data_IF_152361816373
#
_entry.id   IF_152361816373
#
_cell.length_a   1.000
_cell.length_b   1.000
_cell.length_c   1.000
_cell.angle_alpha   90.00
_cell.angle_beta   90.00
_cell.angle_gamma   90.00
#
_symmetry.space_group_name_H-M   'P 1'
#
loop_
_entity.id
_entity.type
_entity.pdbx_description
1 polymer ?
#
# COMPACT_ATOMS: atom_id res chain seq x y z
N UNK A 1 -7.48 1.79 9.53
CA UNK A 1 -8.55 3.08 8.30
C UNK A 1 -8.16 4.51 8.69
N UNK A 2 -8.69 4.58 10.35
CA UNK A 2 -8.95 5.82 10.96
C UNK A 2 -8.02 7.08 10.58
N UNK A 3 -6.69 6.86 10.85
CA UNK A 3 -5.80 7.67 10.73
C UNK A 3 -5.83 7.98 9.08
N UNK A 4 -6.05 7.57 7.80
CA UNK A 4 -6.00 8.01 6.75
C UNK A 4 -6.81 9.02 6.29
N UNK A 5 -8.42 8.39 7.02
CA UNK A 5 -9.34 9.47 6.83
C UNK A 5 -9.55 10.29 7.37
N UNK A 6 -8.91 10.57 8.61
CA UNK A 6 -8.00 11.73 9.17
C UNK A 6 -7.52 12.72 8.54
N UNK A 7 -6.57 12.20 7.93
CA UNK A 7 -5.14 12.58 7.26
C UNK A 7 -5.65 13.29 5.99
N UNK A 8 -6.62 12.70 5.29
CA UNK A 8 -7.56 13.06 3.93
C UNK A 8 -8.45 14.09 4.30
N UNK A 9 -8.77 14.41 5.50
CA UNK A 9 -10.02 15.51 6.16
C UNK A 9 -9.25 16.78 6.72
N UNK A 10 -7.13 16.44 6.87
CA UNK A 10 -6.48 17.41 7.73
C UNK A 10 -6.93 17.62 8.82
N UNK A 11 -7.30 16.17 9.38
CA UNK A 11 -7.86 16.51 11.07
C UNK A 11 -6.95 15.46 11.83
N UNK A 12 -5.49 15.34 11.48
CA UNK A 12 -4.61 14.29 12.05
C UNK A 12 -4.15 14.98 13.50
N UNK A 13 -3.48 16.63 13.07
CA UNK A 13 -2.82 17.83 13.91
C UNK A 13 -3.75 18.89 14.01
N UNK A 14 -3.29 19.68 12.59
CA UNK A 14 -3.77 20.60 12.10
C UNK A 14 -4.41 20.15 10.46
N UNK A 15 -5.06 21.45 10.02
CA UNK A 15 -5.25 21.50 8.53
C UNK A 15 -3.96 21.15 7.81
N UNK A 16 -2.71 22.22 7.79
CA UNK A 16 -1.81 22.38 7.31
C UNK A 16 -0.96 21.08 7.12
N UNK A 17 -0.66 20.79 8.82
CA UNK A 17 0.70 19.78 8.79
C UNK A 17 -0.18 18.45 8.44
N UNK A 18 -1.29 18.02 8.07
CA UNK A 18 -2.23 16.87 8.08
C UNK A 18 -2.41 16.73 6.51
N UNK A 19 -2.23 17.30 5.97
CA UNK A 19 -2.22 18.02 4.59
C UNK A 19 -0.88 17.69 3.74
N UNK A 20 0.04 18.15 4.58
CA UNK A 20 1.33 18.03 3.67
C UNK A 20 1.52 16.55 4.21
N UNK A 21 1.54 15.79 4.80
CA UNK A 21 1.36 14.25 5.52
C UNK A 21 1.00 13.27 4.69
N UNK A 22 -0.30 14.05 3.72
CA UNK A 22 -0.73 13.48 2.58
C UNK A 22 0.44 13.75 1.32
N UNK A 23 0.44 15.08 1.47
CA UNK A 23 1.80 15.41 0.10
C UNK A 23 2.81 14.41 0.40
N UNK A 24 3.37 14.35 1.57
CA UNK A 24 4.97 13.23 1.61
C UNK A 24 4.53 12.00 1.38
N UNK A 25 3.26 11.63 1.47
CA UNK A 25 2.74 9.69 0.74
C UNK A 25 2.91 10.34 -1.14
N UNK A 26 2.35 11.06 -1.39
CA UNK A 26 2.09 11.08 -2.79
C UNK A 26 3.56 11.10 -3.12
N UNK A 27 4.82 12.17 -2.66
CA UNK A 27 6.31 12.00 -3.22
C UNK A 27 6.91 11.16 -2.60
N UNK A 28 6.47 10.06 -2.40
CA UNK A 28 7.22 8.50 -2.17
C UNK A 28 7.83 8.12 -3.57
N UNK A 29 8.82 8.02 -3.12
CA UNK A 29 9.96 8.00 -4.84
C UNK A 29 8.93 6.64 -5.63
N UNK A 30 9.89 5.92 -5.88
CA UNK A 30 9.67 4.06 -7.09
C UNK A 30 8.47 3.84 -6.48
N UNK A 31 7.12 4.25 -7.05
CA UNK A 31 5.65 2.83 -7.07
C UNK A 31 6.00 1.35 -6.13
N UNK A 32 6.28 0.52 -5.14
CA UNK A 32 6.55 -0.27 -5.37
C UNK A 32 5.20 -1.40 -4.53
N UNK A 33 5.23 -3.00 -4.93
CA UNK A 33 4.09 -3.67 -4.32
C UNK A 33 2.75 -3.15 -5.15
N UNK A 34 2.02 -2.72 -3.37
CA UNK A 34 0.67 -1.82 -4.20
C UNK A 34 0.42 -1.25 -4.88
N UNK A 35 1.38 -0.05 -4.96
CA UNK A 35 1.34 1.20 -5.58
C UNK A 35 2.14 1.11 -7.22
N UNK A 36 2.80 -0.22 -7.36
CA UNK A 36 3.36 -0.40 -8.55
C UNK A 36 2.10 -1.11 -9.46
N UNK A 37 0.93 -1.35 -9.12
CA UNK A 37 0.18 -2.09 -9.97
C UNK A 37 -0.20 -1.28 -11.19
N UNK A 38 0.24 -2.01 -12.89
CA UNK A 38 -0.31 -1.58 -13.93
C UNK A 38 -1.50 -0.53 -13.67
N UNK A 39 -2.98 -1.22 -13.30
CA UNK A 39 -4.05 -0.99 -13.70
C UNK A 39 -4.09 0.52 -12.68
N UNK A 40 -2.86 1.20 -11.88
CA UNK A 40 -2.83 2.09 -10.84
C UNK A 40 -2.10 3.76 -11.62
N UNK A 41 -1.95 2.90 -12.56
CA UNK A 41 -0.57 3.91 -13.72
C UNK A 41 -0.99 4.92 -14.17
N UNK A 42 -2.24 5.72 -14.32
CA UNK A 42 -2.74 6.98 -14.72
C UNK A 42 -3.32 7.43 -13.19
N UNK A 43 -3.53 6.68 -12.42
CA UNK A 43 -4.07 7.32 -10.96
C UNK A 43 -3.16 8.18 -10.26
N UNK A 44 -3.67 8.77 -9.08
CA UNK A 44 -2.88 9.54 -7.73
C UNK A 44 -2.74 8.35 -6.91
N UNK A 45 -1.52 8.09 -6.39
CA UNK A 45 -1.45 7.53 -5.29
C UNK A 45 -0.52 7.71 -4.55
N UNK A 46 -0.65 7.82 -3.25
CA UNK A 46 -0.37 8.63 -1.62
C UNK A 46 0.11 7.26 -0.86
N UNK A 47 1.04 7.15 -1.22
CA UNK A 47 1.52 5.60 -0.56
C UNK A 47 2.61 5.37 0.30
N UNK A 48 2.96 4.36 0.84
CA UNK A 48 4.07 3.95 2.10
C UNK A 48 3.70 2.63 1.76
N UNK A 49 5.20 2.02 1.93
CA UNK A 49 5.31 0.59 2.03
C UNK A 49 5.97 0.52 3.33
N UNK A 50 5.74 -0.68 3.47
CA UNK A 50 6.94 -1.12 4.80
C UNK A 50 7.48 -2.88 5.17
N UNK A 51 8.31 -3.15 5.56
CA UNK A 51 8.62 -4.55 5.64
C UNK A 51 9.52 -4.60 6.50
N UNK A 52 9.03 -5.78 7.47
CA UNK A 52 10.05 -6.38 8.71
C UNK A 52 9.99 -7.70 8.39
N UNK A 53 11.03 -8.37 8.33
CA UNK A 53 11.19 -9.96 8.36
C UNK A 53 12.52 -10.67 9.40
N UNK A 54 11.97 -11.53 9.74
CA UNK A 54 13.58 -12.20 10.58
C UNK A 54 13.44 -13.85 10.25
N UNK A 55 15.06 -14.41 10.63
CA UNK A 55 15.20 -15.38 9.58
C UNK A 55 15.91 -16.21 10.97
N UNK A 56 14.89 -17.71 11.15
CA UNK A 56 15.92 -18.58 12.18
C UNK A 56 16.50 -19.89 11.23
N UNK A 57 17.58 -20.48 11.63
CA UNK A 57 18.03 -21.47 11.02
C UNK A 57 17.13 -22.63 10.82
N UNK A 58 17.07 -23.02 9.48
CA UNK A 58 16.70 -23.84 9.02
C UNK A 58 17.09 -24.72 7.90
N UNK A 59 16.86 -26.59 8.49
CA UNK A 59 17.51 -27.45 7.09
C UNK A 59 17.45 -26.52 5.63
N UNK A 60 18.15 -26.61 4.54
CA UNK A 60 17.44 -26.15 3.39
C UNK A 60 16.70 -25.19 3.05
N UNK A 61 16.94 -24.16 3.79
CA UNK A 61 16.50 -22.87 3.44
C UNK A 61 17.39 -21.72 3.70
N UNK A 62 17.58 -20.85 2.90
CA UNK A 62 18.58 -19.83 2.65
C UNK A 62 17.54 -18.62 3.09
N UNK A 63 18.02 -17.51 3.76
CA UNK A 63 17.26 -16.57 4.12
C UNK A 63 17.61 -15.50 3.05
N UNK A 64 16.77 -14.37 2.62
CA UNK A 64 16.64 -13.40 1.52
C UNK A 64 16.08 -12.27 1.79
N UNK A 65 16.24 -11.45 0.67
CA UNK A 65 15.19 -9.65 1.25
C UNK A 65 13.37 -10.37 0.68
N UNK A 66 12.89 -9.99 1.95
CA UNK A 66 11.72 -10.23 2.62
C UNK A 66 11.30 -12.21 2.12
N UNK A 67 12.34 -12.92 2.42
CA UNK A 67 11.94 -14.32 2.64
C UNK A 67 11.93 -14.49 4.47
N UNK A 68 11.31 -14.02 5.21
CA UNK A 68 11.56 -14.34 6.63
C UNK A 68 10.96 -15.73 6.73
N UNK A 69 11.73 -16.90 7.58
CA UNK A 69 10.75 -17.76 8.22
C UNK A 69 10.17 -17.95 9.35
N UNK A 70 10.82 -16.89 9.87
CA UNK A 70 10.57 -16.83 11.66
C UNK A 70 9.20 -15.33 11.27
N UNK A 71 10.01 -14.31 11.36
CA UNK A 71 8.50 -13.81 10.54
C UNK A 71 8.53 -12.57 9.06
N UNK A 72 7.34 -12.57 8.38
CA UNK A 72 7.65 -11.66 7.10
C UNK A 72 7.00 -10.64 6.69
N UNK A 73 6.05 -9.91 7.69
CA UNK A 73 6.00 -9.15 7.18
C UNK A 73 5.92 -7.78 6.17
N UNK A 74 4.94 -8.19 5.62
CA UNK A 74 4.67 -6.85 4.50
C UNK A 74 4.00 -5.41 4.15
N UNK A 75 3.66 -4.71 4.04
CA UNK A 75 3.19 -3.90 4.36
C UNK A 75 2.41 -2.76 3.43
N UNK A 76 1.49 -2.79 2.94
CA UNK A 76 0.99 -1.55 1.94
C UNK A 76 -0.05 -0.83 2.05
N UNK A 77 0.09 0.62 2.43
CA UNK A 77 -0.34 1.91 2.77
C UNK A 77 -0.58 2.55 1.35
N UNK A 78 -2.21 3.14 1.09
CA UNK A 78 -2.34 3.63 -0.11
C UNK A 78 -3.97 4.37 -0.15
N UNK A 79 -3.74 5.54 -0.60
CA UNK A 79 -5.24 6.38 -1.06
C UNK A 79 -4.81 6.29 -2.54
N UNK A 80 -5.91 6.02 -3.16
CA UNK A 80 -6.05 6.22 -4.82
C UNK A 80 -7.23 7.01 -5.07
N UNK A 81 -6.78 7.94 -5.99
CA UNK A 81 -7.62 8.73 -6.88
C UNK A 81 -7.22 8.49 -8.25
N UNK A 82 -8.62 8.39 -8.63
CA UNK A 82 -8.77 8.13 -10.36
C UNK A 82 -9.48 9.09 -10.81
N UNK A 83 -9.36 9.50 -12.29
CA UNK A 83 -9.27 10.02 -12.86
C UNK A 83 -11.13 9.97 -12.93
N UNK A 84 -11.64 9.23 -12.96
CA UNK A 84 -13.24 8.57 -13.15
C UNK A 84 -13.89 9.36 -11.63
N UNK A 85 -12.94 9.99 -10.68
CA UNK A 85 -13.26 10.47 -9.42
C UNK A 85 -13.36 9.82 -8.57
N UNK A 86 -13.82 8.47 -8.67
CA UNK A 86 -12.97 7.11 -7.62
C UNK A 86 -12.01 7.33 -6.38
N UNK A 87 -12.24 7.43 -5.46
CA UNK A 87 -11.45 7.38 -4.28
C UNK A 87 -11.67 6.36 -3.66
N UNK A 88 -10.25 5.86 -3.27
CA UNK A 88 -10.65 4.48 -1.79
C UNK A 88 -9.26 4.61 -0.76
N UNK A 89 -9.52 3.79 -0.39
CA UNK A 89 -8.41 3.66 1.21
C UNK A 89 -7.74 2.22 1.47
N UNK A 90 -6.32 1.82 0.84
CA UNK A 90 -5.78 0.80 1.14
C UNK A 90 -5.49 1.05 2.63
N UNK A 91 -5.54 -0.25 3.76
CA UNK A 91 -4.11 -0.73 4.43
C UNK A 91 -4.61 -2.24 4.28
N UNK A 92 -3.13 -3.05 3.71
CA UNK A 92 -2.91 -4.63 3.49
C UNK A 92 -1.61 -4.74 4.14
N UNK A 93 -1.95 -5.41 5.04
CA UNK A 93 -0.49 -6.83 5.68
C UNK A 93 -0.81 -7.74 5.32
N UNK A 94 0.38 -8.63 5.07
CA UNK A 94 0.78 -10.04 5.13
C UNK A 94 2.27 -10.56 5.95
N UNK A 95 1.77 -11.72 6.07
CA UNK A 95 2.94 -12.37 7.41
C UNK A 95 3.24 -13.73 6.22
N UNK A 96 3.75 -13.67 5.45
CA UNK A 96 3.92 -15.34 4.32
C UNK A 96 5.32 -15.67 4.55
N UNK A 97 5.44 -16.80 5.00
CA UNK A 97 6.82 -17.12 5.45
C UNK A 97 7.64 -17.43 4.20
N UNK A 98 9.09 -17.42 3.97
CA UNK A 98 9.58 -17.91 2.96
C UNK A 98 9.24 -17.23 1.73
N UNK A 99 8.18 -16.23 1.63
CA UNK A 99 7.75 -15.50 0.44
C UNK A 99 7.83 -13.79 0.28
N UNK A 100 8.83 -13.63 -0.73
CA UNK A 100 8.30 -12.09 -1.10
C UNK A 100 7.25 -12.15 -1.43
N UNK A 101 6.44 -10.96 -0.63
CA UNK A 101 4.86 -10.91 -1.24
C UNK A 101 4.38 -9.60 -2.25
N UNK A 102 5.74 -9.23 -2.43
CA UNK A 102 5.59 -7.92 -3.20
C UNK A 102 4.63 -7.69 -4.48
N UNK A 103 4.70 -8.75 -5.48
CA UNK A 103 4.31 -9.13 -6.45
C UNK A 103 2.66 -9.49 -6.24
N UNK A 104 2.64 -10.13 -5.10
CA UNK A 104 1.04 -10.57 -4.49
C UNK A 104 0.29 -9.22 -4.08
N UNK A 105 0.62 -8.13 -3.36
CA UNK A 105 0.40 -6.77 -3.18
C UNK A 105 -0.19 -5.88 -4.64
N UNK A 106 0.75 -6.31 -5.23
CA UNK A 106 0.90 -5.70 -6.77
C UNK A 106 -0.72 -5.94 -7.39
N UNK A 107 -0.63 -7.46 -7.48
CA UNK A 107 -1.71 -7.89 -8.36
C UNK A 107 -2.86 -8.00 -7.57
N UNK A 108 -3.00 -8.13 -6.05
CA UNK A 108 -4.43 -7.24 -5.05
C UNK A 108 -4.67 -6.25 -5.09
N UNK A 109 -3.63 -5.30 -5.96
CA UNK A 109 -4.09 -3.91 -6.12
C UNK A 109 -4.90 -3.62 -7.50
N UNK A 110 -4.45 -4.59 -8.52
CA UNK A 110 -4.98 -4.67 -10.11
C UNK A 110 -6.47 -5.53 -9.90
N UNK A 111 -6.88 -6.37 -8.71
CA UNK A 111 -8.15 -7.06 -8.75
C UNK A 111 -8.73 -6.20 -7.64
N UNK A 112 -8.74 -5.37 -6.36
CA UNK A 112 -9.43 -4.49 -6.20
C UNK A 112 -9.59 -3.28 -6.87
N UNK A 113 -8.73 -2.86 -7.75
CA UNK A 113 -8.88 -1.58 -8.11
C UNK A 113 -9.72 -1.74 -9.21
N UNK A 114 -10.13 -3.31 -9.87
CA UNK A 114 -11.13 -3.80 -10.96
C UNK A 114 -12.31 -3.73 -10.69
N UNK A 115 -12.71 -4.04 -9.18
CA UNK A 115 -13.91 -4.70 -8.66
C UNK A 115 -14.35 -3.05 -8.30
N UNK A 116 -13.90 -2.10 -7.48
CA UNK A 116 -14.54 -0.46 -7.48
C UNK A 116 -14.78 0.01 -8.41
N UNK A 117 -16.33 0.38 -8.23
CA UNK A 117 -16.98 0.68 -9.55
C UNK A 117 -17.23 2.09 -9.42
N UNK A 118 -16.81 3.05 -10.55
CA UNK A 118 -17.21 5.01 -10.51
C UNK A 118 -18.54 4.69 -9.62
N UNK A 119 -18.67 5.83 -8.97
CA UNK A 119 -20.24 6.47 -8.31
C UNK A 119 -20.89 7.19 -9.40
N UNK A 120 -21.59 6.55 -10.23
CA UNK A 120 -22.51 7.33 -10.98
C UNK A 120 -22.77 8.44 -10.74
N UNK A 121 -22.86 9.40 -10.62
CA UNK A 121 -23.34 10.70 -10.37
C UNK A 121 -24.19 11.05 -11.37
N UNK A 122 -25.71 10.72 -11.06
CA UNK A 122 -26.76 11.26 -11.61
C UNK A 122 -26.72 13.13 -11.62
#
# INVERSE_FOLDING_TARGET
MKFLVRMESGSVVDQESSLELKRLLYMTDRRIRYAASPSLKTAAVYFKSGSLYSCAQEEGYSCGKYLGNKSNYMNSVAIVERADGAIYFVVLMSNVLKKNSASDHMNLASRVDREIKPHQVD
#
